data_IF_749213090632
#
_entry.id   IF_749213090632
#
_cell.length_a   1.000
_cell.length_b   1.000
_cell.length_c   1.000
_cell.angle_alpha   90.00
_cell.angle_beta   90.00
_cell.angle_gamma   90.00
#
_symmetry.space_group_name_H-M   'P 1'
#
loop_
_entity.id
_entity.type
_entity.pdbx_description
1 polymer ?
#
# COMPACT_ATOMS: atom_id res chain seq x y z
N UNK A 1 5.68 -13.92 11.09
CA UNK A 1 4.92 -12.88 10.39
C UNK A 1 4.34 -11.68 11.27
N UNK A 2 5.28 -10.36 11.00
CA UNK A 2 4.39 -9.50 11.56
C UNK A 2 3.04 -9.01 11.27
N UNK A 3 2.34 -8.48 11.98
CA UNK A 3 1.07 -8.38 11.07
C UNK A 3 1.41 -6.50 10.85
N UNK A 4 0.65 -5.98 9.71
CA UNK A 4 0.85 -4.84 9.57
C UNK A 4 0.95 -3.54 10.56
N UNK A 5 0.47 -3.73 11.72
CA UNK A 5 0.33 -2.61 12.77
C UNK A 5 2.22 -2.31 13.22
N UNK A 6 2.94 -3.93 13.51
CA UNK A 6 3.96 -4.29 14.11
C UNK A 6 5.39 -3.96 12.94
N UNK A 7 4.94 -4.31 11.67
CA UNK A 7 5.98 -3.43 10.67
C UNK A 7 5.97 -1.94 10.74
N UNK A 8 4.48 -1.53 10.39
CA UNK A 8 4.28 0.24 10.66
C UNK A 8 5.49 0.60 12.14
N UNK A 9 5.25 -0.20 13.30
CA UNK A 9 5.93 -0.25 14.35
C UNK A 9 7.62 0.28 14.26
N UNK A 10 8.15 -0.66 13.69
CA UNK A 10 9.39 -1.14 13.38
C UNK A 10 9.85 -0.25 12.40
N UNK A 11 9.05 0.81 11.49
CA UNK A 11 9.95 1.30 10.85
C UNK A 11 10.79 2.68 11.37
N UNK A 12 11.64 2.91 10.43
CA UNK A 12 12.42 4.27 10.69
C UNK A 12 13.04 4.89 9.45
N UNK A 13 12.15 6.14 9.15
CA UNK A 13 12.04 7.16 10.74
C UNK A 13 10.12 6.76 10.58
N UNK A 14 10.13 6.19 12.10
CA UNK A 14 8.67 5.91 12.79
C UNK A 14 7.80 6.87 11.84
N UNK A 15 6.36 6.45 11.48
CA UNK A 15 5.45 7.43 11.03
C UNK A 15 5.26 8.23 12.22
N UNK A 16 4.61 9.94 11.55
CA UNK A 16 4.11 10.86 13.08
C UNK A 16 3.37 10.26 13.42
N UNK A 17 3.38 10.26 14.98
CA UNK A 17 1.98 9.95 15.75
C UNK A 17 0.95 10.50 15.53
N UNK A 18 1.06 11.46 14.93
CA UNK A 18 -0.34 12.67 14.59
C UNK A 18 -0.97 12.13 13.36
N UNK A 19 -0.27 10.90 12.35
CA UNK A 19 -1.15 10.06 11.73
C UNK A 19 -2.33 9.31 11.92
N UNK A 20 -3.73 9.49 11.48
CA UNK A 20 -4.17 8.64 12.03
C UNK A 20 -4.19 7.49 11.09
N UNK A 21 -3.33 6.30 11.92
CA UNK A 21 -3.61 5.17 12.08
C UNK A 21 -4.94 4.52 12.31
N UNK A 22 -5.94 3.79 11.92
CA UNK A 22 -5.54 2.96 10.78
C UNK A 22 -5.81 3.56 9.19
N UNK A 23 -5.02 2.78 8.63
CA UNK A 23 -5.08 2.46 7.23
C UNK A 23 -6.79 1.94 6.98
N UNK A 24 -7.58 2.10 6.00
CA UNK A 24 -8.68 1.30 5.88
C UNK A 24 -8.57 -0.16 5.99
N UNK A 25 -7.84 -0.76 6.51
CA UNK A 25 -6.76 -2.09 6.20
C UNK A 25 -7.73 -2.80 7.40
N UNK A 26 -8.67 -3.64 7.40
CA UNK A 26 -9.31 -4.54 8.51
C UNK A 26 -8.19 -5.09 9.32
N UNK A 27 -7.91 -5.05 10.48
CA UNK A 27 -7.17 -5.76 11.32
C UNK A 27 -7.06 -7.17 11.45
N UNK A 28 -7.15 -7.37 9.97
CA UNK A 28 -6.59 -8.69 9.90
C UNK A 28 -5.31 -9.03 9.50
N UNK A 29 -5.71 -10.49 10.76
CA UNK A 29 -4.50 -11.43 10.53
C UNK A 29 -4.21 -11.57 9.21
N UNK A 30 -2.85 -10.93 8.55
CA UNK A 30 -2.89 -10.85 7.09
C UNK A 30 -1.12 -10.44 6.68
N UNK A 31 -0.54 -10.45 5.54
CA UNK A 31 1.09 -10.32 5.43
C UNK A 31 0.81 -8.38 5.15
N UNK A 32 1.92 -8.08 5.49
CA UNK A 32 1.64 -6.10 5.24
C UNK A 32 1.70 -6.58 3.90
N UNK A 33 2.40 -6.81 3.26
CA UNK A 33 2.66 -6.54 1.73
C UNK A 33 1.49 -6.97 0.90
N UNK A 34 0.78 -7.95 1.07
CA UNK A 34 -0.72 -8.40 0.44
C UNK A 34 -1.71 -6.88 0.95
N UNK A 35 -2.05 -6.52 1.82
CA UNK A 35 -2.60 -5.39 2.73
C UNK A 35 -2.36 -4.41 2.28
N UNK A 36 -0.84 -3.67 2.42
CA UNK A 36 -0.31 -2.40 1.62
C UNK A 36 -1.23 -2.61 0.05
N UNK A 37 -0.47 -3.76 -0.78
CA UNK A 37 -0.90 -3.70 -2.01
C UNK A 37 -2.50 -3.43 -2.43
N UNK A 38 -3.40 -4.31 -1.78
CA UNK A 38 -4.53 -4.41 -1.66
C UNK A 38 -5.03 -2.89 -1.59
N UNK A 39 -4.81 -2.31 -0.34
CA UNK A 39 -4.95 -0.98 -0.48
C UNK A 39 -4.68 -0.13 -1.69
N UNK A 40 -3.62 0.45 -2.08
CA UNK A 40 -2.80 0.81 -3.60
C UNK A 40 -3.51 0.69 -4.30
N UNK A 41 -4.29 -0.57 -4.31
CA UNK A 41 -4.84 -0.89 -5.75
C UNK A 41 -6.14 0.01 -5.86
N UNK A 42 -7.12 -0.03 -4.77
CA UNK A 42 -8.50 0.69 -4.20
C UNK A 42 -8.28 1.83 -4.28
N UNK A 43 -7.02 2.28 -3.56
CA UNK A 43 -6.72 3.89 -4.19
C UNK A 43 -6.70 4.72 -5.13
N UNK A 44 -5.90 3.50 -5.72
CA UNK A 44 -5.78 3.68 -7.71
C UNK A 44 -7.17 3.81 -8.29
N UNK A 45 -8.06 3.10 -8.18
CA UNK A 45 -9.36 2.63 -8.38
C UNK A 45 -10.20 3.76 -8.30
N UNK A 46 -9.90 4.48 -6.86
CA UNK A 46 -10.91 5.45 -7.33
C UNK A 46 -10.61 6.65 -7.39
N UNK A 47 -9.22 6.92 -7.09
CA UNK A 47 -8.43 7.96 -8.33
C UNK A 47 -8.37 7.98 -9.97
N UNK A 48 -8.52 6.65 -10.43
CA UNK A 48 -9.00 6.49 -11.74
C UNK A 48 -10.71 7.21 -12.38
N UNK A 49 -11.83 6.69 -11.48
CA UNK A 49 -12.82 7.13 -10.86
C UNK A 49 -13.32 8.17 -10.75
N UNK A 50 -12.64 9.12 -10.18
CA UNK A 50 -12.28 10.60 -10.12
C UNK A 50 -12.33 11.35 -11.09
N UNK A 51 -12.12 10.73 -12.47
CA UNK A 51 -11.83 12.04 -13.70
C UNK A 51 -10.58 12.98 -13.62
N UNK A 52 -9.73 12.63 -12.47
CA UNK A 52 -9.35 14.23 -12.51
C UNK A 52 -9.74 15.26 -11.35
N UNK A 53 -10.61 14.89 -10.98
CA UNK A 53 -11.08 16.19 -9.55
C UNK A 53 -10.18 16.29 -8.95
N UNK A 54 -10.08 17.07 -7.48
CA UNK A 54 -9.19 16.46 -6.35
C UNK A 54 -9.40 15.76 -5.61
N UNK A 55 -10.07 15.36 -5.22
CA UNK A 55 -10.57 14.30 -4.92
C UNK A 55 -10.01 12.76 -5.40
N UNK A 56 -9.49 12.42 -6.61
CA UNK A 56 -9.20 11.71 -7.40
C UNK A 56 -7.55 11.90 -7.36
N UNK A 57 -6.71 13.37 -6.81
CA UNK A 57 -5.68 13.86 -6.79
C UNK A 57 -5.27 13.13 -5.12
N UNK A 58 -6.10 13.05 -4.78
CA UNK A 58 -6.14 12.89 -2.91
C UNK A 58 -6.03 11.14 -2.90
N UNK A 59 -6.56 10.55 -3.47
CA UNK A 59 -6.74 9.26 -3.78
C UNK A 59 -5.74 8.41 -4.50
N UNK A 60 -5.10 9.00 -5.73
CA UNK A 60 -3.53 8.76 -6.00
C UNK A 60 -2.32 8.69 -5.41
N UNK A 61 -2.37 10.05 -4.44
CA UNK A 61 -1.47 10.34 -3.13
C UNK A 61 -1.35 9.28 -1.94
N UNK A 62 -2.67 8.88 -1.77
CA UNK A 62 -2.43 7.51 -1.35
C UNK A 62 -2.06 6.22 -1.32
N UNK A 63 -2.86 6.47 -3.25
CA UNK A 63 -1.95 5.08 -3.49
C UNK A 63 -0.41 4.81 -3.95
N UNK A 64 -0.07 6.10 -4.11
CA UNK A 64 1.67 6.40 -4.21
C UNK A 64 2.24 6.09 -2.53
N UNK A 65 1.73 6.90 -1.48
CA UNK A 65 2.02 6.27 -0.38
C UNK A 65 1.77 4.50 0.31
N UNK A 66 0.75 4.32 -0.60
CA UNK A 66 1.12 2.94 0.18
C UNK A 66 1.55 1.54 -0.61
N UNK A 67 1.79 2.11 -2.08
CA UNK A 67 2.95 1.28 -2.83
C UNK A 67 4.11 1.32 -2.55
N UNK A 68 4.40 2.67 -1.99
CA UNK A 68 5.70 2.69 -1.33
C UNK A 68 6.09 1.85 -0.50
N UNK A 69 4.94 1.43 0.62
CA UNK A 69 5.38 0.95 1.95
C UNK A 69 5.22 -0.91 1.38
N UNK A 70 4.53 -1.05 0.41
CA UNK A 70 4.38 -2.46 -0.61
C UNK A 70 5.92 -2.82 -0.80
N UNK A 71 6.54 -1.68 -1.40
CA UNK A 71 7.88 -1.71 -2.03
C UNK A 71 9.08 -2.40 -1.05
N UNK A 72 8.74 -0.90 -0.13
CA UNK A 72 9.37 -1.45 1.50
C UNK A 72 9.54 -2.74 1.79
N UNK A 73 8.17 -3.18 2.17
CA UNK A 73 8.13 -4.20 2.98
C UNK A 73 8.80 -5.44 1.83
N UNK A 74 8.32 -5.38 0.31
CA UNK A 74 9.02 -6.41 -0.39
C UNK A 74 10.38 -6.67 -0.47
N UNK A 75 11.09 -5.72 -0.21
CA UNK A 75 12.74 -5.28 -0.05
C UNK A 75 13.65 -6.36 0.72
N UNK A 76 12.67 -6.56 1.71
CA UNK A 76 13.15 -6.82 3.26
C UNK A 76 12.46 -8.78 3.28
N UNK A 77 12.01 -9.04 2.29
CA UNK A 77 11.75 -10.62 1.70
C UNK A 77 12.75 -11.14 1.42
N UNK A 78 12.96 -12.30 1.18
CA UNK A 78 13.33 -13.65 0.73
C UNK A 78 14.02 -13.62 -0.62
N UNK A 79 12.87 -13.23 -1.66
CA UNK A 79 13.06 -12.69 -3.12
C UNK A 79 11.88 -11.24 -3.38
N UNK A 80 12.99 -10.32 -3.39
CA UNK A 80 12.67 -8.92 -3.56
C UNK A 80 12.39 -8.26 -4.89
N UNK A 81 12.96 -9.49 -5.99
CA UNK A 81 12.20 -9.20 -6.84
C UNK A 81 11.16 -9.47 -7.82
N UNK A 82 11.05 -10.99 -7.04
CA UNK A 82 9.71 -11.99 -7.36
C UNK A 82 8.87 -10.98 -6.78
N UNK A 83 8.70 -10.46 -5.50
CA UNK A 83 7.49 -9.61 -4.77
C UNK A 83 7.27 -8.22 -5.73
N UNK A 84 8.31 -7.72 -5.99
CA UNK A 84 8.48 -6.35 -6.32
C UNK A 84 7.08 -6.61 -7.64
N UNK A 85 7.62 -7.55 -8.36
CA UNK A 85 7.10 -8.43 -10.18
C UNK A 85 5.89 -8.81 -9.62
N UNK A 86 5.34 -9.16 -8.32
CA UNK A 86 3.71 -9.22 -7.61
C UNK A 86 2.62 -8.14 -7.71
N UNK A 87 3.97 -6.94 -7.19
CA UNK A 87 3.21 -6.02 -6.38
C UNK A 87 2.78 -5.44 -8.13
N UNK A 88 3.70 -5.18 -8.91
CA UNK A 88 3.70 -4.33 -10.19
C UNK A 88 3.09 -5.00 -11.10
N UNK A 89 2.45 -6.65 -11.40
CA UNK A 89 1.37 -7.17 -12.13
C UNK A 89 0.47 -7.25 -11.40
N UNK A 90 -0.04 -7.08 -9.76
CA UNK A 90 -1.05 -6.67 -9.32
C UNK A 90 -1.68 -4.93 -9.60
N UNK A 91 -1.18 -4.17 -9.68
CA UNK A 91 -1.17 -2.98 -9.62
C UNK A 91 -1.40 -2.58 -11.48
N UNK A 92 -0.57 -3.39 -12.43
CA UNK A 92 -0.73 -3.12 -13.49
C UNK A 92 -1.94 -4.12 -14.49
N UNK A 93 -2.17 -5.38 -14.09
CA UNK A 93 -3.47 -5.65 -14.49
C UNK A 93 -4.69 -5.21 -13.70
N UNK A 94 -4.61 -4.20 -15.16
CA UNK A 94 -6.11 -3.23 -15.12
C UNK A 94 -6.18 -3.50 -16.17
N UNK A 95 -7.70 -4.33 -16.75
CA UNK A 95 -7.87 -4.57 -17.97
C UNK A 95 -8.77 -3.14 -18.15
N UNK A 96 -8.54 -2.10 -19.07
CA UNK A 96 -9.35 -1.08 -19.84
C UNK A 96 -10.54 -1.79 -20.62
#
# INVERSE_FOLDING_TARGET
MSDLPDWLAGRTPRPPDALPLPLPIPASAGDPGELLTGAAAAALDRALAGQGERGGAYDLLAADGLLTYACEHAVAAADPEADLLRILARIGRREG
#
